data_IF_449858485356
#
_entry.id   IF_449858485356
#
_cell.length_a   1.000
_cell.length_b   1.000
_cell.length_c   1.000
_cell.angle_alpha   90.00
_cell.angle_beta   90.00
_cell.angle_gamma   90.00
#
_symmetry.space_group_name_H-M   'P 1'
#
loop_
_entity.id
_entity.type
_entity.pdbx_description
1 polymer ?
#
# COMPACT_ATOMS: atom_id res chain seq x y z
N UNK A 1 18.81 12.62 -5.14
CA UNK A 1 17.74 11.22 -5.92
C UNK A 1 17.54 10.29 -4.88
N UNK A 2 17.96 9.82 -3.85
CA UNK A 2 17.52 8.54 -3.18
C UNK A 2 16.45 8.84 -1.87
N UNK A 3 16.16 10.47 -1.77
CA UNK A 3 15.08 10.83 -0.81
C UNK A 3 14.19 11.35 -1.72
N UNK A 4 13.85 11.43 -2.85
CA UNK A 4 12.82 12.01 -4.11
C UNK A 4 12.12 10.10 -4.04
N UNK A 5 13.13 9.38 -4.44
CA UNK A 5 12.75 8.35 -4.54
C UNK A 5 11.95 7.14 -3.53
N UNK A 6 12.50 7.31 -2.67
CA UNK A 6 12.09 6.84 -1.23
C UNK A 6 10.67 7.25 -0.63
N UNK A 7 10.49 8.53 -1.21
CA UNK A 7 9.20 9.45 -0.87
C UNK A 7 7.69 9.32 -2.12
N UNK A 8 8.73 8.75 -3.14
CA UNK A 8 8.46 8.30 -4.75
C UNK A 8 7.57 7.05 -4.25
N UNK A 9 8.31 5.93 -3.89
CA UNK A 9 7.95 4.55 -3.66
C UNK A 9 6.81 4.25 -2.59
N UNK A 10 6.83 5.36 -1.50
CA UNK A 10 6.26 5.38 0.14
C UNK A 10 4.84 6.30 -0.68
N UNK A 11 4.63 6.67 -1.36
CA UNK A 11 3.18 7.76 -1.79
C UNK A 11 2.63 6.87 -3.01
N UNK A 12 3.02 6.10 -3.86
CA UNK A 12 2.84 5.39 -4.62
C UNK A 12 2.20 3.91 -3.67
N UNK A 13 2.91 3.45 -3.53
CA UNK A 13 2.28 2.45 -2.09
C UNK A 13 1.75 3.09 -1.45
N UNK A 14 1.13 4.13 -0.92
CA UNK A 14 0.14 4.70 -0.08
C UNK A 14 -1.00 4.72 -1.32
N UNK A 15 -0.98 5.11 -2.76
CA UNK A 15 -1.94 5.34 -3.50
C UNK A 15 -2.58 3.95 -4.14
N UNK A 16 -1.61 2.92 -4.56
CA UNK A 16 -2.02 2.03 -4.75
C UNK A 16 -2.98 1.27 -3.27
N UNK A 17 -2.77 1.21 -2.13
CA UNK A 17 -3.49 0.84 -0.91
C UNK A 17 -4.62 1.53 -0.79
N UNK A 18 -4.94 2.65 -0.98
CA UNK A 18 -6.12 3.70 -1.08
C UNK A 18 -6.87 3.08 -2.15
N UNK A 19 -6.35 2.99 -3.37
CA UNK A 19 -7.43 2.34 -4.85
C UNK A 19 -7.83 1.10 -4.20
N UNK A 20 -6.98 -0.09 -3.36
CA UNK A 20 -7.48 -0.95 -3.54
C UNK A 20 -8.45 -1.26 -2.53
N UNK A 21 -8.76 -0.20 -1.24
CA UNK A 21 -9.11 -0.10 -0.09
C UNK A 21 -10.68 0.29 -1.14
N UNK A 22 -10.31 1.19 -2.09
CA UNK A 22 -12.09 1.83 -2.43
C UNK A 22 -12.84 0.72 -3.73
N UNK A 23 -11.61 -0.07 -4.28
CA UNK A 23 -12.09 -0.63 -5.24
C UNK A 23 -13.51 -2.02 -4.89
N UNK A 24 -13.69 -2.34 -3.67
CA UNK A 24 -14.90 -2.69 -2.68
C UNK A 24 -16.23 -1.91 -2.98
N UNK A 25 -16.12 -0.44 -2.51
CA UNK A 25 -17.04 0.55 -2.32
C UNK A 25 -17.66 0.30 -4.06
N UNK A 26 -17.01 -0.43 -5.31
CA UNK A 26 -17.78 -0.31 -6.14
C UNK A 26 -18.80 -1.66 -6.49
N UNK A 27 -18.50 -2.87 -5.66
CA UNK A 27 -18.60 -4.05 -5.55
C UNK A 27 -20.21 -3.89 -4.83
N UNK A 28 -21.07 -5.51 -5.15
CA UNK A 28 -22.59 -5.18 -4.01
C UNK A 28 -22.00 -5.38 -2.85
N UNK A 29 -23.38 -4.86 -2.27
CA UNK A 29 -22.94 -4.61 -0.68
C UNK A 29 -22.60 -5.42 0.42
N UNK A 30 -23.42 -7.05 -0.61
CA UNK A 30 -23.37 -8.38 0.29
C UNK A 30 -21.36 -9.05 0.36
N UNK A 31 -20.69 -8.24 -0.28
CA UNK A 31 -19.24 -8.68 -0.63
C UNK A 31 -18.78 -7.70 0.51
N UNK A 32 -19.20 -6.34 0.29
CA UNK A 32 -18.30 -5.27 1.00
C UNK A 32 -18.07 -5.49 2.60
N UNK A 33 -19.61 -6.15 3.56
CA UNK A 33 -19.44 -6.46 4.27
C UNK A 33 -18.53 -7.87 4.76
N UNK A 34 -18.33 -8.61 3.98
CA UNK A 34 -16.80 -9.61 3.96
C UNK A 34 -15.30 -8.84 4.49
N UNK A 35 -15.61 -7.73 3.32
CA UNK A 35 -14.54 -6.56 3.29
C UNK A 35 -13.93 -5.68 3.94
N UNK A 36 -14.85 -5.46 4.87
CA UNK A 36 -14.97 -4.43 5.30
C UNK A 36 -14.98 -4.57 6.56
N UNK A 37 -15.38 -5.60 7.88
CA UNK A 37 -15.38 -6.70 8.67
C UNK A 37 -14.46 -6.09 9.66
N UNK A 38 -14.49 -5.56 10.80
CA UNK A 38 -13.84 -5.20 11.75
C UNK A 38 -12.20 -5.49 11.91
N UNK A 39 -12.12 -6.77 11.44
CA UNK A 39 -10.76 -7.99 11.27
C UNK A 39 -9.78 -7.35 10.18
N UNK A 40 -10.81 -7.40 9.22
CA UNK A 40 -9.78 -6.89 7.74
C UNK A 40 -9.57 -5.62 7.62
N UNK A 41 -10.32 -4.56 8.61
CA UNK A 41 -10.15 -3.06 8.87
C UNK A 41 -8.32 -3.00 9.70
N UNK A 42 -8.97 -4.09 10.69
CA UNK A 42 -7.51 -4.10 11.61
C UNK A 42 -6.39 -4.63 10.58
N UNK A 43 -6.73 -5.45 9.54
CA UNK A 43 -5.03 -5.81 8.81
C UNK A 43 -4.79 -4.67 7.60
N UNK A 44 -6.40 -3.95 7.18
CA UNK A 44 -5.88 -2.88 6.27
C UNK A 44 -4.63 -1.75 6.94
N UNK A 45 -4.84 -1.28 8.28
CA UNK A 45 -4.04 -0.57 9.04
C UNK A 45 -2.99 -1.31 9.27
N UNK A 46 -2.56 -2.72 9.51
CA UNK A 46 -1.14 -3.01 9.38
C UNK A 46 -0.91 -2.87 8.25
N UNK A 47 -1.49 -3.15 6.95
CA UNK A 47 -0.68 -3.13 5.76
C UNK A 47 -0.18 -1.74 5.23
N UNK A 48 -1.06 -0.63 5.74
CA UNK A 48 -0.81 0.73 5.52
C UNK A 48 0.55 0.85 6.29
N UNK A 49 0.83 0.50 7.26
CA UNK A 49 2.05 0.95 8.47
C UNK A 49 3.54 -0.39 7.68
N UNK A 50 2.86 -1.24 7.49
CA UNK A 50 4.22 -2.02 7.01
C UNK A 50 4.41 -2.24 5.60
N UNK A 51 3.44 -2.18 4.47
CA UNK A 51 4.09 -2.09 3.52
C UNK A 51 4.40 -1.31 2.58
N UNK A 52 4.44 0.46 3.20
CA UNK A 52 5.86 1.10 2.77
C UNK A 52 7.13 0.58 3.06
N UNK A 53 7.03 0.38 4.34
CA UNK A 53 8.48 -0.26 5.02
C UNK A 53 9.03 -1.40 3.53
N UNK A 54 8.07 -2.33 3.64
CA UNK A 54 8.34 -3.50 2.94
C UNK A 54 8.84 -3.16 1.56
N UNK A 55 8.31 -2.27 0.98
CA UNK A 55 8.41 -1.89 -0.24
C UNK A 55 9.71 -1.06 -0.51
N UNK A 56 10.16 -0.06 0.69
CA UNK A 56 11.74 0.55 0.44
C UNK A 56 12.58 -0.60 0.78
N UNK A 57 12.24 -1.49 1.53
CA UNK A 57 13.20 -2.70 1.81
C UNK A 57 13.36 -3.51 0.57
N UNK A 58 12.51 -3.89 -0.07
CA UNK A 58 12.41 -4.34 -1.67
C UNK A 58 13.34 -4.04 -2.38
N UNK A 59 12.80 -2.35 -2.50
CA UNK A 59 13.18 -2.10 -3.77
C UNK A 59 14.44 -1.03 -3.33
N UNK A 60 15.16 -1.21 -1.83
CA UNK A 60 16.56 -0.49 -1.86
C UNK A 60 17.32 -0.47 -2.42
N UNK A 61 17.83 -1.54 -3.03
CA UNK A 61 18.64 -1.60 -4.47
C UNK A 61 18.57 -0.77 -5.68
N UNK A 62 17.43 -0.47 -6.17
CA UNK A 62 16.77 0.79 -7.10
C UNK A 62 16.79 2.04 -6.27
N UNK A 63 16.41 2.18 -5.51
CA UNK A 63 16.55 3.37 -4.50
C UNK A 63 17.62 4.05 -4.39
N UNK A 64 18.92 3.09 -3.86
CA UNK A 64 20.22 3.47 -3.86
C UNK A 64 20.96 4.10 -4.87
N UNK A 65 21.05 2.65 -5.62
CA UNK A 65 21.53 2.67 -6.86
C UNK A 65 21.02 3.51 -8.03
N UNK A 66 20.38 4.08 -8.44
CA UNK A 66 19.83 5.28 -9.77
C UNK A 66 19.42 3.73 -10.77
N UNK A 67 19.74 2.76 -10.75
CA UNK A 67 19.87 1.86 -12.01
C UNK A 67 19.62 0.45 -11.79
N UNK A 68 18.49 -0.21 -12.18
CA UNK A 68 18.26 -1.29 -12.40
C UNK A 68 19.26 -2.23 -13.18
#
# INVERSE_FOLDING_TARGET
MVAVRTVASVLVTWVVLIVLLLAPATLPEDWQYYIYSPASVGLWMLAMLVAPVVVCFVKWPWIRSGGG
#
